data_IF_121831289593
#
_entry.id   IF_121831289593
#
_cell.length_a   1.000
_cell.length_b   1.000
_cell.length_c   1.000
_cell.angle_alpha   90.00
_cell.angle_beta   90.00
_cell.angle_gamma   90.00
#
_symmetry.space_group_name_H-M   'P 1'
#
loop_
_entity.id
_entity.type
_entity.pdbx_description
1 polymer ?
#
# COMPACT_ATOMS: atom_id res chain seq x y z
N UNK A 1 31.27 -30.06 15.30
CA UNK A 1 30.85 -29.23 14.29
C UNK A 1 29.60 -28.72 15.04
N UNK A 2 29.05 -27.12 15.12
CA UNK A 2 27.62 -27.01 15.38
C UNK A 2 26.80 -27.18 13.91
N UNK A 3 25.94 -28.23 14.34
CA UNK A 3 24.63 -28.68 13.18
C UNK A 3 24.31 -27.21 12.89
N UNK A 4 23.99 -26.19 11.76
CA UNK A 4 23.65 -25.41 11.50
C UNK A 4 22.27 -25.68 10.86
N UNK A 5 21.17 -26.15 12.07
CA UNK A 5 20.32 -26.33 11.71
C UNK A 5 19.33 -24.89 10.60
N UNK A 6 19.69 -25.73 9.22
CA UNK A 6 18.77 -24.92 8.68
C UNK A 6 17.52 -24.57 9.23
N UNK A 7 17.07 -23.29 8.91
CA UNK A 7 15.40 -23.02 9.67
C UNK A 7 14.69 -23.21 8.30
N UNK A 8 14.08 -24.37 8.31
CA UNK A 8 13.35 -24.49 6.56
C UNK A 8 12.02 -23.92 7.03
N UNK A 9 11.80 -22.80 7.59
CA UNK A 9 10.71 -21.95 7.23
C UNK A 9 10.41 -21.73 5.60
N UNK A 10 9.38 -21.85 5.62
CA UNK A 10 8.50 -21.55 4.08
C UNK A 10 8.63 -20.13 3.56
N UNK A 11 9.18 -19.86 2.94
CA UNK A 11 8.97 -18.63 1.61
C UNK A 11 7.23 -17.72 1.94
N UNK A 12 6.98 -16.59 2.35
CA UNK A 12 5.92 -15.81 1.83
C UNK A 12 5.30 -16.09 0.62
N UNK A 13 6.18 -16.31 -0.22
CA UNK A 13 5.55 -16.95 -1.95
C UNK A 13 4.87 -18.32 -1.96
N UNK A 14 5.32 -18.98 -0.97
CA UNK A 14 4.64 -20.51 -1.07
C UNK A 14 3.00 -20.15 -0.11
N UNK A 15 2.95 -18.99 0.92
CA UNK A 15 2.35 -19.17 1.55
C UNK A 15 1.10 -18.09 1.27
N UNK A 16 1.67 -17.22 0.64
CA UNK A 16 0.22 -16.25 -0.49
C UNK A 16 0.98 -16.57 -1.61
N UNK A 17 0.29 -17.17 -2.52
CA UNK A 17 0.93 -17.52 -3.83
C UNK A 17 0.38 -17.08 -4.99
N UNK A 18 -0.48 -16.23 -4.80
CA UNK A 18 -0.93 -15.34 -6.34
C UNK A 18 -0.37 -13.88 -5.78
N UNK A 19 0.10 -13.47 -6.62
CA UNK A 19 1.24 -12.08 -6.17
C UNK A 19 1.29 -11.27 -7.96
N UNK A 20 1.18 -9.84 -7.67
CA UNK A 20 1.15 -9.26 -8.75
C UNK A 20 2.27 -7.61 -8.91
N UNK A 21 2.66 -7.50 -9.77
CA UNK A 21 3.34 -6.51 -10.09
C UNK A 21 2.81 -4.79 -9.97
N UNK A 22 2.76 -4.43 -9.27
CA UNK A 22 2.51 -2.63 -9.12
C UNK A 22 1.76 -2.30 -10.21
N UNK A 23 0.72 -1.42 -10.18
CA UNK A 23 0.17 -0.61 -11.50
C UNK A 23 1.38 0.13 -11.87
N UNK A 24 1.37 0.38 -12.93
CA UNK A 24 2.10 1.66 -13.66
C UNK A 24 1.59 2.63 -14.08
N UNK A 25 1.60 4.35 -13.53
CA UNK A 25 1.17 4.91 -14.18
C UNK A 25 1.89 5.66 -15.16
N UNK A 26 3.18 5.55 -15.75
CA UNK A 26 3.93 6.29 -16.98
C UNK A 26 4.04 7.69 -16.76
N UNK A 27 3.06 8.30 -15.80
CA UNK A 27 3.20 9.98 -15.67
C UNK A 27 3.02 10.11 -14.59
N UNK A 28 3.00 11.25 -14.01
CA UNK A 28 3.16 11.99 -12.37
C UNK A 28 1.54 12.76 -11.93
N UNK A 29 0.72 13.04 -12.94
CA UNK A 29 -0.15 14.03 -13.23
C UNK A 29 -1.44 13.48 -12.44
N UNK A 30 -1.76 12.09 -13.09
CA UNK A 30 -2.85 11.46 -12.34
C UNK A 30 -3.02 11.25 -11.21
N UNK A 31 -1.50 11.31 -10.35
CA UNK A 31 -2.10 10.75 -9.06
C UNK A 31 -1.60 12.59 -8.19
N UNK A 32 -1.55 12.12 -6.75
CA UNK A 32 -1.24 13.82 -6.38
C UNK A 32 -1.98 13.45 -5.08
N UNK A 33 -1.73 14.28 -3.89
CA UNK A 33 -1.73 14.42 -1.94
C UNK A 33 -3.08 15.26 -2.17
N UNK A 34 -3.49 15.88 -3.20
CA UNK A 34 -4.79 16.85 -3.12
C UNK A 34 -5.72 16.31 -4.52
N UNK A 35 -6.78 15.95 -4.01
CA UNK A 35 -8.23 16.01 -5.32
C UNK A 35 -8.59 16.66 -5.65
N UNK A 36 -8.82 18.24 -5.48
CA UNK A 36 -9.47 19.05 -5.63
C UNK A 36 -8.38 19.62 -7.23
N UNK A 37 -7.08 19.59 -6.82
CA UNK A 37 -5.87 19.33 -7.68
C UNK A 37 -5.44 18.32 -9.23
N UNK A 38 -6.49 17.31 -8.54
CA UNK A 38 -6.35 16.21 -10.02
C UNK A 38 -7.55 16.59 -10.47
N UNK A 39 -8.86 16.79 -10.12
CA UNK A 39 -10.14 17.78 -11.02
C UNK A 39 -9.79 18.52 -12.01
N UNK A 40 -8.73 19.70 -11.04
CA UNK A 40 -8.43 21.29 -12.05
C UNK A 40 -7.56 20.37 -13.10
N UNK A 41 -6.37 19.47 -12.60
CA UNK A 41 -5.69 18.88 -13.76
C UNK A 41 -6.32 18.19 -15.04
N UNK A 42 -7.43 17.50 -14.57
CA UNK A 42 -8.36 17.04 -15.94
C UNK A 42 -8.76 17.64 -16.33
N UNK A 43 -9.51 18.81 -15.80
CA UNK A 43 -10.46 20.09 -16.45
C UNK A 43 -9.51 21.19 -17.28
N UNK A 44 -8.08 21.22 -17.12
CA UNK A 44 -7.09 21.63 -18.19
C UNK A 44 -6.84 20.80 -18.99
N UNK A 45 -6.27 19.44 -18.67
CA UNK A 45 -6.10 18.67 -20.25
C UNK A 45 -7.10 18.82 -20.79
N UNK A 46 -8.67 18.12 -20.74
CA UNK A 46 -9.79 18.59 -21.30
C UNK A 46 -10.38 20.00 -22.20
N UNK A 47 -9.75 21.20 -21.50
CA UNK A 47 -9.74 22.38 -22.14
C UNK A 47 -8.82 22.40 -22.91
N UNK A 48 -7.53 22.28 -22.94
CA UNK A 48 -6.39 21.85 -24.00
C UNK A 48 -6.78 20.97 -25.61
N UNK A 49 -6.30 21.72 -26.38
CA UNK A 49 -6.55 21.65 -28.19
C UNK A 49 -5.24 20.81 -28.86
N UNK A 50 -5.75 20.00 -29.76
CA UNK A 50 -4.34 19.45 -30.53
C UNK A 50 -2.84 19.47 -29.90
N UNK A 51 -2.45 19.84 -30.60
CA UNK A 51 -0.85 19.65 -30.02
C UNK A 51 -0.56 19.93 -28.43
N UNK A 52 -1.28 21.33 -27.71
CA UNK A 52 -0.94 21.42 -25.96
C UNK A 52 -1.88 20.66 -25.24
N UNK A 53 -2.96 19.91 -25.87
CA UNK A 53 -3.10 19.08 -25.17
C UNK A 53 -2.67 16.96 -25.07
N UNK A 54 -1.70 17.01 -26.44
CA UNK A 54 -0.76 16.01 -26.35
C UNK A 54 0.25 15.96 -25.82
N UNK A 55 0.85 17.54 -25.28
CA UNK A 55 2.15 17.74 -24.38
C UNK A 55 1.86 17.72 -23.00
N UNK A 56 0.23 17.60 -22.56
CA UNK A 56 -0.07 18.18 -21.04
C UNK A 56 -0.23 16.63 -20.89
N UNK A 57 -0.93 16.13 -21.80
CA UNK A 57 -0.86 14.34 -21.19
C UNK A 57 0.21 13.50 -21.26
N UNK A 58 1.28 13.81 -21.69
CA UNK A 58 2.96 13.53 -21.13
C UNK A 58 2.65 11.77 -22.21
N UNK A 59 2.55 11.59 -23.34
CA UNK A 59 2.42 10.29 -24.02
C UNK A 59 3.40 9.63 -23.87
N UNK A 60 2.91 8.08 -23.22
CA UNK A 60 4.35 7.06 -23.23
C UNK A 60 3.76 5.97 -24.36
N UNK A 61 4.96 5.03 -24.63
CA UNK A 61 4.81 4.30 -25.58
C UNK A 61 3.82 3.34 -25.32
N UNK A 62 3.26 3.21 -23.98
CA UNK A 62 1.71 2.51 -23.38
C UNK A 62 0.74 3.06 -23.65
N UNK A 63 0.47 4.29 -23.49
CA UNK A 63 -0.98 5.07 -23.50
C UNK A 63 -0.88 6.51 -24.06
N UNK A 64 -1.43 6.91 -24.83
CA UNK A 64 -1.65 8.06 -25.85
C UNK A 64 -2.95 8.56 -25.89
N UNK A 65 -2.97 9.91 -26.33
CA UNK A 65 -4.62 10.06 -26.30
C UNK A 65 -5.52 9.52 -27.28
N UNK A 66 -4.58 8.82 -28.34
CA UNK A 66 -5.61 7.58 -29.31
C UNK A 66 -5.77 6.40 -28.91
N UNK A 67 -5.44 6.17 -27.08
CA UNK A 67 -5.87 4.45 -26.81
C UNK A 67 -7.28 4.73 -26.20
N UNK A 68 -7.37 3.46 -26.59
CA UNK A 68 -9.02 3.12 -26.35
C UNK A 68 -8.35 1.81 -25.36
N UNK A 69 -9.29 1.25 -24.15
CA UNK A 69 -8.74 0.69 -23.14
C UNK A 69 -10.43 0.49 -22.54
N UNK A 70 -10.54 -1.02 -21.95
CA UNK A 70 -11.68 -1.48 -21.31
C UNK A 70 -11.80 -0.74 -19.85
N UNK A 71 -12.49 -0.24 -19.13
CA UNK A 71 -12.93 0.69 -18.25
C UNK A 71 -12.30 -0.56 -17.04
N UNK A 72 -11.71 0.70 -16.30
CA UNK A 72 -11.62 -0.43 -14.71
C UNK A 72 -11.90 -0.65 -14.06
N UNK A 73 -11.86 -2.46 -13.07
CA UNK A 73 -13.19 -2.92 -12.82
C UNK A 73 -13.72 -2.28 -11.42
N UNK A 74 -15.27 -1.95 -10.87
CA UNK A 74 -15.64 -1.00 -10.00
C UNK A 74 -15.51 0.46 -10.20
N UNK A 75 -15.14 0.89 -11.48
CA UNK A 75 -14.94 2.26 -11.82
C UNK A 75 -15.89 2.73 -12.75
N UNK A 76 -16.62 4.00 -12.95
CA UNK A 76 -17.42 3.96 -13.86
C UNK A 76 -16.74 5.48 -14.54
N UNK A 77 -15.54 5.50 -14.97
CA UNK A 77 -14.39 6.00 -15.90
C UNK A 77 -14.90 5.80 -17.25
N UNK A 78 -14.95 6.49 -18.57
CA UNK A 78 -14.57 6.35 -19.93
C UNK A 78 -13.67 5.31 -20.35
N UNK A 79 -14.20 4.41 -21.65
CA UNK A 79 -13.81 3.84 -22.59
C UNK A 79 -13.41 4.74 -24.08
N UNK A 80 -13.48 5.36 -24.04
CA UNK A 80 -13.72 6.16 -25.52
C UNK A 80 -12.16 6.81 -25.58
N UNK A 81 -11.63 7.12 -26.89
CA UNK A 81 -10.47 7.55 -26.82
C UNK A 81 -10.05 9.22 -25.99
N UNK A 82 -9.10 9.28 -25.26
CA UNK A 82 -9.46 10.72 -24.49
C UNK A 82 -9.33 12.11 -25.50
N UNK A 83 -8.72 11.57 -26.41
CA UNK A 83 -9.03 12.67 -27.51
C UNK A 83 -10.31 13.07 -27.61
N UNK A 84 -11.22 12.31 -27.92
CA UNK A 84 -12.93 12.42 -27.96
C UNK A 84 -13.32 12.92 -26.46
N UNK A 85 -12.57 12.33 -25.45
CA UNK A 85 -13.38 12.19 -24.40
C UNK A 85 -13.75 13.57 -23.84
N UNK A 86 -15.23 14.00 -23.13
CA UNK A 86 -15.79 14.83 -22.80
C UNK A 86 -16.51 14.46 -21.66
N UNK A 87 -16.60 15.73 -20.39
CA UNK A 87 -17.25 15.40 -19.23
C UNK A 87 -16.56 15.46 -18.01
N UNK A 88 -16.83 14.96 -16.64
CA UNK A 88 -16.36 15.49 -15.66
C UNK A 88 -15.15 14.59 -15.50
N UNK A 89 -14.15 14.87 -14.40
CA UNK A 89 -13.56 14.05 -13.91
C UNK A 89 -13.76 13.10 -12.89
N UNK A 90 -13.23 11.57 -13.32
CA UNK A 90 -13.77 10.83 -12.37
C UNK A 90 -13.07 11.29 -10.94
N UNK A 91 -14.46 10.62 -10.25
CA UNK A 91 -13.39 10.85 -8.78
C UNK A 91 -12.61 9.99 -8.44
N UNK A 92 -11.87 11.22 -7.86
CA UNK A 92 -10.21 10.57 -7.36
C UNK A 92 -10.89 9.80 -5.65
N UNK A 93 -9.87 8.21 -6.00
CA UNK A 93 -9.78 7.67 -5.34
C UNK A 93 -8.56 7.59 -4.36
N UNK A 94 -8.89 7.32 -3.36
CA UNK A 94 -7.25 6.65 -2.37
C UNK A 94 -6.36 5.98 -2.89
N UNK A 95 -5.56 6.19 -3.24
CA UNK A 95 -4.38 4.74 -3.00
C UNK A 95 -2.73 4.69 -2.59
N UNK A 96 -2.69 3.95 -2.00
CA UNK A 96 -1.14 3.88 -1.30
C UNK A 96 -0.09 4.63 -2.07
N UNK A 97 0.57 5.34 -2.38
CA UNK A 97 1.35 6.19 -3.40
C UNK A 97 2.94 5.47 -3.26
N UNK A 98 3.30 6.23 -1.93
CA UNK A 98 4.45 5.61 -1.46
C UNK A 98 4.36 4.74 -0.09
N UNK A 99 5.21 4.77 0.84
CA UNK A 99 5.34 4.13 2.11
C UNK A 99 4.95 5.04 3.18
N UNK A 100 3.54 4.52 3.68
CA UNK A 100 2.66 5.42 4.53
C UNK A 100 2.65 6.50 3.98
N UNK A 101 2.37 6.78 2.66
CA UNK A 101 1.34 8.03 1.98
C UNK A 101 0.63 7.78 1.15
N UNK A 102 -0.75 7.66 1.53
CA UNK A 102 -1.56 7.84 1.26
C UNK A 102 -1.94 9.04 0.67
N UNK A 103 -2.58 9.21 -0.95
CA UNK A 103 -2.52 9.83 -1.70
C UNK A 103 -3.88 9.54 -2.72
N UNK A 104 -4.25 10.51 -3.80
CA UNK A 104 -5.41 10.62 -4.73
C UNK A 104 -4.87 9.86 -6.14
N UNK A 105 -5.90 9.27 -6.51
CA UNK A 105 -5.53 8.82 -8.18
C UNK A 105 -6.78 9.43 -9.17
N UNK A 106 -6.43 9.73 -10.13
CA UNK A 106 -7.82 9.46 -11.22
C UNK A 106 -8.35 7.95 -11.59
N UNK A 107 -9.16 7.48 -11.24
CA UNK A 107 -8.90 5.81 -11.74
C UNK A 107 -9.38 5.38 -13.01
N UNK A 108 -8.59 6.41 -14.49
CA UNK A 108 -8.81 5.95 -15.43
C UNK A 108 -7.99 5.29 -16.16
N UNK A 109 -8.57 4.05 -16.57
CA UNK A 109 -7.56 3.14 -17.01
C UNK A 109 -6.60 3.83 -18.52
N UNK A 110 -7.22 5.13 -19.24
CA UNK A 110 -6.64 5.52 -20.60
C UNK A 110 -5.50 6.65 -19.52
N UNK A 111 -5.26 6.58 -18.30
CA UNK A 111 -4.04 7.48 -17.80
C UNK A 111 -3.02 6.43 -17.36
N UNK A 112 -3.08 5.16 -17.21
CA UNK A 112 -2.62 4.07 -16.61
C UNK A 112 -1.80 3.35 -17.28
N UNK A 113 -0.71 3.58 -17.53
CA UNK A 113 0.40 2.50 -18.65
C UNK A 113 -0.12 0.68 -17.96
N UNK A 114 0.41 0.20 -17.25
CA UNK A 114 -0.39 -0.80 -16.73
C UNK A 114 -1.31 -0.96 -15.78
N UNK A 115 -2.56 -0.85 -16.02
CA UNK A 115 -3.66 -1.09 -14.83
C UNK A 115 -3.44 -2.08 -13.87
N UNK A 116 -3.29 -3.05 -14.10
CA UNK A 116 -3.44 -4.31 -13.46
C UNK A 116 -4.94 -4.60 -13.14
N UNK A 117 -5.84 -4.80 -13.89
CA UNK A 117 -7.58 -4.62 -13.43
C UNK A 117 -7.87 -6.13 -12.64
N UNK A 118 -7.09 -7.33 -12.48
CA UNK A 118 -7.30 -8.37 -11.51
C UNK A 118 -7.32 -7.55 -10.12
N UNK A 119 -6.40 -6.68 -9.58
CA UNK A 119 -6.22 -5.73 -8.55
C UNK A 119 -7.34 -5.24 -8.05
N UNK A 120 -7.90 -3.98 -9.28
CA UNK A 120 -8.82 -3.39 -9.08
C UNK A 120 -10.22 -4.40 -9.01
N UNK A 121 -10.44 -5.31 -9.65
CA UNK A 121 -11.50 -6.15 -9.12
C UNK A 121 -11.83 -6.31 -7.33
N UNK A 122 -10.33 -7.19 -6.91
CA UNK A 122 -10.43 -7.27 -5.64
C UNK A 122 -10.62 -6.54 -4.54
N UNK A 123 -10.06 -4.95 -4.60
CA UNK A 123 -10.16 -4.01 -4.59
C UNK A 123 -11.72 -3.61 -3.25
N UNK A 124 -11.90 -3.75 -2.08
CA UNK A 124 -12.96 -3.37 -1.78
C UNK A 124 -12.83 -3.31 -0.22
N UNK A 125 -13.68 -2.89 0.73
CA UNK A 125 -13.66 -2.67 2.19
C UNK A 125 -13.09 -3.90 2.99
N UNK A 126 -13.14 -5.30 2.30
CA UNK A 126 -13.09 -6.86 3.05
C UNK A 126 -10.89 -6.87 2.58
N UNK A 127 -11.03 -6.06 1.68
CA UNK A 127 -9.51 -6.27 1.30
C UNK A 127 -7.92 -5.82 2.06
N UNK A 128 -7.32 -6.95 2.04
CA UNK A 128 -5.77 -6.18 2.47
C UNK A 128 -4.94 -6.52 1.69
N UNK A 129 -4.31 -5.54 1.37
CA UNK A 129 -3.09 -5.72 -0.07
C UNK A 129 -1.53 -5.53 0.98
N UNK A 130 -0.66 -6.58 0.84
CA UNK A 130 0.17 -6.76 1.25
C UNK A 130 1.29 -6.34 0.46
N UNK A 131 2.19 -5.42 0.50
CA UNK A 131 3.42 -4.62 -0.35
C UNK A 131 4.79 -5.39 0.11
N UNK A 132 5.53 -6.02 -0.33
CA UNK A 132 6.73 -6.29 -0.44
C UNK A 132 7.39 -5.26 -0.62
N UNK A 133 8.24 -4.74 0.48
CA UNK A 133 9.56 -3.60 0.87
C UNK A 133 10.99 -4.14 0.74
N UNK A 134 11.61 -3.62 -0.24
CA UNK A 134 13.02 -3.84 -0.48
C UNK A 134 13.55 -3.38 0.75
N UNK A 135 14.12 -4.20 1.69
CA UNK A 135 14.34 -3.57 3.41
C UNK A 135 15.54 -3.84 3.48
N UNK A 136 17.11 -4.51 2.74
CA UNK A 136 18.11 -4.06 3.42
C UNK A 136 19.08 -3.06 4.49
N UNK A 137 18.24 -1.95 4.64
CA UNK A 137 18.83 -1.25 5.07
C UNK A 137 18.08 -0.92 6.52
N UNK A 138 17.18 -1.64 7.07
CA UNK A 138 16.42 -1.18 8.01
C UNK A 138 14.38 -1.08 7.76
N UNK A 139 13.68 -1.25 8.36
CA UNK A 139 12.18 -1.06 7.85
C UNK A 139 11.40 -2.34 7.60
N UNK A 140 10.03 -2.18 7.93
CA UNK A 140 9.31 -3.07 7.62
C UNK A 140 9.10 -4.09 6.53
N UNK A 141 9.40 -4.89 6.40
CA UNK A 141 9.70 -6.17 5.45
C UNK A 141 8.35 -5.81 4.19
N UNK A 142 7.20 -5.68 5.14
CA UNK A 142 6.36 -5.62 4.28
C UNK A 142 4.97 -4.37 4.96
N UNK A 143 4.65 -3.78 3.93
CA UNK A 143 3.25 -2.90 4.38
C UNK A 143 1.83 -3.52 3.80
N UNK A 144 1.24 -3.17 4.77
CA UNK A 144 -0.09 -3.46 4.63
C UNK A 144 -0.89 -2.36 4.26
N UNK A 145 -2.19 -2.50 3.69
CA UNK A 145 -2.58 -1.28 3.13
C UNK A 145 -4.54 -1.80 2.66
N UNK A 146 -5.34 -1.09 2.87
CA UNK A 146 -6.94 -1.22 2.83
C UNK A 146 -7.18 -0.66 1.25
N UNK A 147 -5.64 0.22 0.69
CA UNK A 147 -5.93 1.13 -0.58
C UNK A 147 -5.15 0.22 -1.58
N UNK A 148 -5.19 0.60 -3.00
CA UNK A 148 -4.46 -0.26 -4.26
C UNK A 148 -3.43 0.09 -3.98
N UNK A 149 -1.87 0.00 -3.70
CA UNK A 149 -0.63 -0.14 -3.74
C UNK A 149 -0.25 0.26 -4.71
N UNK A 150 0.46 1.54 -5.30
CA UNK A 150 1.64 1.68 -6.76
C UNK A 150 2.61 1.83 -6.44
N UNK A 151 3.69 1.25 -4.88
CA UNK A 151 4.69 1.44 -4.60
C UNK A 151 5.75 0.35 -5.48
N UNK A 152 6.93 0.83 -5.73
CA UNK A 152 8.21 0.06 -6.22
C UNK A 152 9.15 0.23 -5.48
N UNK A 153 10.27 -0.86 -5.56
CA UNK A 153 9.93 -2.37 -6.33
C UNK A 153 9.45 -2.74 -5.41
N UNK A 154 8.69 -4.04 -5.65
CA UNK A 154 7.99 -4.84 -4.58
C UNK A 154 6.67 -5.90 -5.18
N UNK A 155 5.86 -7.21 -4.79
CA UNK A 155 5.28 -7.64 -5.52
C UNK A 155 3.80 -7.09 -4.42
N UNK A 156 2.63 -7.22 -4.58
CA UNK A 156 1.55 -7.32 -4.07
C UNK A 156 1.06 -8.50 -3.89
N UNK A 157 0.42 -8.87 -2.94
CA UNK A 157 -0.01 -10.28 -1.87
C UNK A 157 -1.69 -9.24 -1.84
N UNK A 158 -2.18 -9.64 -2.34
CA UNK A 158 -3.35 -9.34 -1.49
C UNK A 158 -4.14 -10.80 -0.90
N UNK A 159 -4.87 -10.10 0.24
CA UNK A 159 -5.27 -11.78 0.93
C UNK A 159 -6.34 -11.98 0.25
N UNK A 160 -7.16 -11.52 -0.25
CA UNK A 160 -8.58 -12.37 -0.75
C UNK A 160 -8.46 -11.95 -2.48
N UNK A 161 -8.30 -13.28 -3.25
CA UNK A 161 -8.62 -13.36 -4.67
C UNK A 161 -10.17 -13.44 -5.26
N UNK A 162 -11.04 -13.10 -4.31
CA UNK A 162 -12.24 -12.63 -4.64
C UNK A 162 -13.01 -11.52 -4.03
N UNK A 163 -13.87 -10.77 -4.59
CA UNK A 163 -14.23 -9.50 -3.72
C UNK A 163 -15.37 -10.27 -2.59
N UNK A 164 -15.61 -9.49 -1.53
CA UNK A 164 -16.64 -9.90 -0.54
C UNK A 164 -15.70 -10.87 0.47
N UNK A 165 -14.25 -10.57 0.50
CA UNK A 165 -13.54 -11.38 1.32
C UNK A 165 -13.54 -12.89 0.98
N UNK A 166 -13.79 -12.97 0.31
CA UNK A 166 -13.86 -14.58 -0.48
C UNK A 166 -12.46 -15.05 -0.57
N UNK A 167 -11.98 -16.25 -1.10
CA UNK A 167 -11.12 -17.14 -1.43
C UNK A 167 -10.06 -16.66 -0.96
N UNK A 168 -9.21 -17.14 0.44
CA UNK A 168 -8.22 -16.24 0.60
C UNK A 168 -7.08 -16.73 -0.11
N UNK A 169 -6.11 -15.83 -0.49
CA UNK A 169 -4.89 -16.02 -0.76
C UNK A 169 -3.63 -16.46 -0.15
N UNK A 170 -4.11 -18.00 0.46
CA UNK A 170 -3.26 -18.41 1.02
C UNK A 170 -2.75 -19.84 0.38
N UNK A 171 -1.79 -20.38 1.03
CA UNK A 171 -1.50 -21.93 0.18
C UNK A 171 -2.72 -22.58 0.58
N UNK A 172 -3.36 -23.86 -0.35
CA UNK A 172 -4.81 -24.37 -0.02
C UNK A 172 -4.20 -25.85 0.79
N UNK A 173 -4.48 -25.98 2.01
CA UNK A 173 -4.74 -27.02 3.12
C UNK A 173 -4.06 -26.03 4.22
N UNK A 174 -3.24 -24.77 3.96
CA UNK A 174 -2.65 -24.11 5.30
C UNK A 174 -3.39 -24.62 6.35
N UNK A 175 -4.79 -23.41 6.15
CA UNK A 175 -5.25 -23.51 7.54
C UNK A 175 -6.17 -24.58 8.41
N UNK A 176 -6.55 -25.66 7.41
CA UNK A 176 -6.45 -26.85 7.99
C UNK A 176 -5.12 -27.47 8.90
N UNK A 177 -4.12 -27.62 8.06
CA UNK A 177 -2.69 -27.89 8.99
C UNK A 177 -2.07 -26.87 10.14
N UNK A 178 -2.48 -25.64 9.79
CA UNK A 178 -2.14 -25.31 11.17
C UNK A 178 -3.07 -25.03 12.06
N UNK A 179 -4.65 -25.60 11.38
CA UNK A 179 -5.44 -25.65 12.39
C UNK A 179 -5.38 -27.10 13.62
N UNK A 180 -5.38 -27.70 13.07
CA UNK A 180 -4.33 -29.67 13.37
C UNK A 180 -3.45 -29.33 14.49
N UNK A 181 -2.60 -28.71 13.93
CA UNK A 181 -1.00 -28.37 14.77
C UNK A 181 -1.48 -27.55 16.08
N UNK A 182 -1.90 -26.52 16.06
CA UNK A 182 -2.12 -25.60 17.09
C UNK A 182 -3.77 -25.92 17.47
N UNK A 183 -4.93 -27.32 17.35
CA UNK A 183 -6.05 -27.17 17.86
C UNK A 183 -6.37 -25.92 18.12
N UNK A 184 -6.88 -25.41 17.44
CA UNK A 184 -7.09 -24.13 16.66
C UNK A 184 -7.87 -23.86 15.39
N UNK A 185 -8.83 -22.85 14.77
CA UNK A 185 -9.23 -23.07 13.80
C UNK A 185 -8.90 -21.37 13.15
N UNK A 186 -7.60 -21.39 13.08
CA UNK A 186 -7.33 -19.89 12.54
C UNK A 186 -7.77 -19.42 11.13
N UNK A 187 -8.48 -17.98 11.20
CA UNK A 187 -8.92 -17.01 10.10
C UNK A 187 -7.79 -16.86 9.46
N UNK A 188 -7.75 -16.32 7.72
CA UNK A 188 -6.88 -16.07 6.93
C UNK A 188 -6.25 -14.71 7.59
N UNK A 189 -7.01 -13.70 8.55
CA UNK A 189 -6.50 -13.03 8.72
C UNK A 189 -5.40 -12.68 9.86
N UNK A 190 -5.50 -13.87 10.58
CA UNK A 190 -4.97 -14.18 11.76
C UNK A 190 -3.48 -14.75 10.90
N UNK A 191 -3.54 -15.61 10.05
CA UNK A 191 -2.10 -15.90 9.46
C UNK A 191 -1.47 -14.48 8.76
N UNK A 192 -2.31 -13.91 7.99
CA UNK A 192 -1.86 -12.38 7.96
C UNK A 192 -1.27 -11.56 8.42
N UNK A 193 -1.80 -12.12 10.27
CA UNK A 193 -1.26 -11.25 11.22
C UNK A 193 -0.06 -11.84 11.86
N UNK A 194 0.05 -13.10 11.65
CA UNK A 194 1.55 -13.85 11.91
C UNK A 194 2.35 -13.12 10.68
N UNK A 195 2.38 -13.85 9.50
CA UNK A 195 3.25 -12.99 9.12
C UNK A 195 3.76 -11.34 9.47
N UNK A 196 2.87 -10.82 9.17
CA UNK A 196 3.18 -9.34 9.68
C UNK A 196 4.40 -9.47 10.59
N UNK A 197 3.55 -10.22 12.05
CA UNK A 197 4.81 -10.04 13.04
C UNK A 197 5.95 -10.85 12.97
N UNK A 198 5.83 -12.00 12.43
CA UNK A 198 7.10 -12.82 11.97
C UNK A 198 8.27 -12.59 10.76
N UNK A 199 7.49 -12.15 9.74
CA UNK A 199 8.27 -12.58 8.19
C UNK A 199 9.77 -12.03 8.58
N UNK A 200 10.69 -12.32 7.77
CA UNK A 200 12.47 -12.14 8.05
C UNK A 200 12.58 -11.32 6.65
N UNK A 201 14.20 -10.51 6.95
CA UNK A 201 14.50 -9.59 5.72
C UNK A 201 14.52 -10.48 4.44
N UNK A 202 14.64 -11.92 4.05
CA UNK A 202 14.79 -12.70 3.01
C UNK A 202 12.84 -13.55 3.06
N UNK A 203 12.20 -12.71 3.32
CA UNK A 203 10.32 -12.83 2.94
C UNK A 203 10.45 -14.27 3.50
N UNK A 204 11.64 -15.18 4.38
CA UNK A 204 11.03 -16.20 4.94
C UNK A 204 9.53 -16.03 5.85
N UNK A 205 8.62 -16.54 6.55
CA UNK A 205 7.65 -16.50 7.42
C UNK A 205 7.78 -18.04 8.57
N UNK A 206 8.79 -17.99 9.34
CA UNK A 206 8.69 -18.98 10.34
C UNK A 206 7.43 -19.26 11.23
N UNK A 207 6.77 -20.63 10.84
CA UNK A 207 5.48 -21.01 11.84
C UNK A 207 5.75 -21.93 12.77
N UNK A 208 5.13 -21.88 13.67
CA UNK A 208 4.94 -22.54 14.78
C UNK A 208 3.79 -23.12 15.16
N UNK A 209 3.66 -24.68 16.06
CA UNK A 209 2.67 -25.48 16.88
C UNK A 209 2.63 -25.01 17.81
N UNK A 210 3.13 -23.86 18.84
CA UNK A 210 2.95 -23.74 19.81
C UNK A 210 1.63 -22.82 20.11
N UNK A 211 1.08 -22.99 20.42
CA UNK A 211 -0.39 -21.69 20.44
C UNK A 211 -0.29 -20.62 20.87
N UNK A 212 0.25 -20.82 22.45
CA UNK A 212 0.49 -19.30 23.55
C UNK A 212 1.45 -18.22 22.37
N UNK A 213 2.81 -18.87 21.32
CA UNK A 213 3.36 -18.49 20.51
C UNK A 213 2.68 -17.94 19.89
N UNK A 214 2.04 -18.39 18.80
CA UNK A 214 0.91 -18.38 17.83
C UNK A 214 0.05 -16.93 18.36
N UNK A 215 -0.53 -17.55 19.17
CA UNK A 215 -1.67 -15.87 20.17
C UNK A 215 -1.02 -14.63 19.87
N UNK A 216 -0.02 -14.61 20.68
CA UNK A 216 1.01 -13.82 20.83
C UNK A 216 1.78 -13.20 19.72
N UNK A 217 1.92 -13.64 18.72
CA UNK A 217 2.37 -12.92 17.39
C UNK A 217 1.24 -12.73 16.37
N UNK A 218 -0.04 -13.41 16.79
CA UNK A 218 -1.10 -13.12 15.77
C UNK A 218 -1.49 -11.73 16.93
N UNK A 219 -1.71 -11.82 17.96
CA UNK A 219 -2.29 -10.33 18.53
C UNK A 219 -1.10 -9.35 17.92
N UNK A 220 0.22 -9.18 18.29
CA UNK A 220 1.43 -8.45 17.63
C UNK A 220 1.11 -7.67 16.47
N UNK A 221 0.70 -8.87 15.12
CA UNK A 221 0.15 -8.83 13.84
C UNK A 221 -0.60 -8.13 13.58
N UNK A 222 -1.95 -7.85 14.62
CA UNK A 222 -2.86 -7.39 14.29
C UNK A 222 -2.90 -5.96 14.86
N UNK A 223 -2.01 -5.88 15.45
CA UNK A 223 -1.80 -4.63 16.05
C UNK A 223 -1.04 -3.65 15.10
N UNK A 224 -0.08 -4.02 14.29
CA UNK A 224 0.99 -3.76 13.32
C UNK A 224 0.09 -3.73 11.67
N UNK A 225 -1.23 -4.77 12.08
CA UNK A 225 -2.03 -4.46 10.74
C UNK A 225 -2.91 -3.10 10.67
N UNK A 226 -3.39 -2.96 12.26
CA UNK A 226 -4.08 -1.88 12.40
C UNK A 226 -3.27 -0.58 11.89
N UNK A 227 -2.08 -0.17 12.40
CA UNK A 227 -1.22 0.77 12.51
C UNK A 227 -1.06 0.99 10.84
N UNK A 228 -0.70 0.42 10.30
CA UNK A 228 0.03 0.22 8.61
C UNK A 228 -1.36 0.56 7.86
N UNK A 229 -2.58 -0.25 7.73
CA UNK A 229 -4.05 0.22 7.00
C UNK A 229 -4.61 1.42 7.75
N UNK A 230 -4.25 2.02 9.02
CA UNK A 230 -4.94 3.58 9.70
C UNK A 230 -6.60 3.52 9.58
N UNK A 231 -7.06 1.88 9.42
CA UNK A 231 -8.63 1.44 9.74
C UNK A 231 -9.50 1.82 10.92
N UNK A 232 -10.57 2.58 11.00
CA UNK A 232 -11.06 2.56 12.00
C UNK A 232 -10.48 3.29 13.34
N UNK A 233 -10.55 3.03 14.82
CA UNK A 233 -10.15 4.32 15.81
C UNK A 233 -8.78 4.90 15.07
N UNK A 234 -8.75 5.95 15.37
CA UNK A 234 -7.07 6.58 15.11
C UNK A 234 -6.66 5.90 16.56
N UNK A 235 -5.15 6.01 15.95
CA UNK A 235 -4.42 5.90 17.04
C UNK A 235 -4.09 7.45 17.76
N UNK A 236 -3.44 6.63 19.34
CA UNK A 236 -3.09 7.56 20.19
C UNK A 236 -1.71 7.11 20.58
N UNK A 237 -0.89 8.23 21.09
CA UNK A 237 0.61 7.99 22.21
C UNK A 237 0.09 7.91 23.32
N UNK A 238 0.41 7.07 24.12
CA UNK A 238 0.53 6.84 25.25
C UNK A 238 0.98 7.66 26.00
N UNK A 239 0.44 8.27 27.36
CA UNK A 239 1.51 9.17 28.65
C UNK A 239 1.24 10.73 28.04
N UNK A 240 0.35 11.18 27.39
CA UNK A 240 -0.17 12.71 26.60
C UNK A 240 0.65 13.06 25.80
N UNK A 241 1.51 12.44 25.28
CA UNK A 241 2.36 12.38 24.02
C UNK A 241 2.08 12.82 22.72
N UNK A 242 0.59 12.96 23.12
CA UNK A 242 -0.20 13.57 21.07
C UNK A 242 0.86 14.10 20.42
N UNK A 243 1.41 14.12 19.29
CA UNK A 243 1.59 15.13 18.43
C UNK A 243 0.89 16.61 18.12
N UNK A 244 1.38 17.99 18.43
CA UNK A 244 0.29 18.50 17.87
C UNK A 244 0.99 20.39 17.64
N UNK A 245 0.67 21.05 16.81
CA UNK A 245 1.15 22.22 16.36
C UNK A 245 1.66 23.00 17.65
N UNK A 246 2.82 24.01 18.14
CA UNK A 246 3.27 24.62 18.61
C UNK A 246 3.45 25.69 18.04
N UNK A 247 3.90 25.94 17.06
CA UNK A 247 3.70 26.98 15.98
C UNK A 247 3.06 27.06 14.45
N UNK A 248 2.61 27.97 14.32
CA UNK A 248 1.63 27.52 13.03
C UNK A 248 2.62 27.15 11.95
N UNK A 249 2.24 26.35 10.80
CA UNK A 249 2.91 26.13 9.66
C UNK A 249 2.85 26.96 8.68
N UNK A 250 3.72 27.18 8.00
CA UNK A 250 3.87 28.21 6.77
C UNK A 250 2.62 27.66 5.73
N UNK A 251 1.99 29.31 4.98
CA UNK A 251 1.45 28.55 4.02
C UNK A 251 1.78 28.04 2.71
N UNK A 252 3.11 27.95 2.54
CA UNK A 252 4.01 26.77 1.62
C UNK A 252 5.07 26.78 2.64
N UNK A 253 5.27 25.95 3.52
CA UNK A 253 6.48 25.00 3.82
C UNK A 253 7.39 24.75 3.01
N UNK A 254 8.98 24.61 2.78
CA UNK A 254 9.75 24.63 1.63
C UNK A 254 11.00 23.99 2.32
N UNK A 255 11.00 23.61 3.71
CA UNK A 255 12.16 22.52 4.33
C UNK A 255 11.33 21.80 5.37
N UNK A 256 11.91 20.84 5.65
CA UNK A 256 11.40 19.75 6.68
C UNK A 256 12.68 19.75 7.62
N UNK A 257 12.70 19.84 8.94
CA UNK A 257 14.08 19.48 9.89
C UNK A 257 13.87 18.61 10.95
N UNK A 258 14.75 18.38 11.59
CA UNK A 258 13.82 18.16 12.91
C UNK A 258 15.32 18.04 14.22
N UNK A 259 14.54 19.00 15.36
CA UNK A 259 15.29 19.24 16.68
C UNK A 259 15.41 17.99 17.44
N UNK A 260 16.17 17.39 17.70
CA UNK A 260 16.32 16.02 18.22
C UNK A 260 16.28 15.81 19.99
N UNK A 261 16.62 17.39 19.91
CA UNK A 261 16.84 18.00 21.80
C UNK A 261 15.36 18.02 22.40
N UNK A 262 14.59 18.92 21.39
CA UNK A 262 13.30 19.22 21.86
C UNK A 262 12.10 18.21 21.54
N UNK A 263 12.75 17.31 20.88
CA UNK A 263 11.37 16.29 19.79
C UNK A 263 10.85 17.21 18.93
N UNK A 264 11.08 18.29 17.92
CA UNK A 264 10.61 18.99 17.70
C UNK A 264 10.85 18.95 15.90
N UNK A 265 9.17 18.42 14.99
CA UNK A 265 9.45 18.30 13.63
C UNK A 265 9.40 19.73 13.33
N UNK A 266 10.30 20.60 12.91
CA UNK A 266 10.59 22.23 12.03
C UNK A 266 10.32 21.46 10.86
N UNK A 267 9.02 22.84 10.53
CA UNK A 267 8.76 22.77 8.75
C UNK A 267 8.91 24.58 8.32
N UNK A 268 10.01 25.11 8.04
CA UNK A 268 10.06 26.57 8.19
C UNK A 268 10.46 26.66 9.65
N UNK A 269 9.43 27.63 9.92
CA UNK A 269 9.13 28.58 11.21
C UNK A 269 8.09 27.57 11.70
N UNK A 270 7.32 26.87 10.95
CA UNK A 270 6.27 25.87 12.17
C UNK A 270 6.92 24.78 12.56
N UNK A 271 6.37 24.66 13.89
CA UNK A 271 7.11 23.93 14.86
C UNK A 271 5.76 22.55 15.09
N UNK A 272 6.03 21.33 15.06
CA UNK A 272 4.79 20.00 15.82
C UNK A 272 5.85 19.65 16.45
N UNK A 273 5.21 18.93 18.15
CA UNK A 273 5.83 18.43 18.93
C UNK A 273 4.87 18.12 20.04
N UNK A 274 4.82 17.02 20.89
CA UNK A 274 6.80 16.20 20.84
C UNK A 274 6.13 14.84 19.33
N UNK A 275 7.65 14.90 19.21
CA UNK A 275 7.70 13.76 17.79
C UNK A 275 8.98 12.96 18.56
N UNK A 276 8.56 11.98 18.63
CA UNK A 276 9.77 10.97 18.91
C UNK A 276 10.90 10.81 17.78
N UNK A 277 11.93 10.63 18.56
CA UNK A 277 12.68 10.39 17.42
C UNK A 277 12.89 9.20 16.57
N UNK A 278 11.89 8.18 16.96
CA UNK A 278 12.37 6.64 16.12
C UNK A 278 11.06 7.37 14.90
N UNK A 279 10.02 8.25 15.31
CA UNK A 279 8.83 8.46 14.12
C UNK A 279 10.25 9.16 13.36
N UNK A 280 10.77 10.43 13.89
CA UNK A 280 11.62 11.12 12.53
C UNK A 280 12.68 10.38 12.08
N UNK A 281 13.21 9.10 12.45
CA UNK A 281 14.53 7.78 11.89
C UNK A 281 13.65 7.12 11.31
N UNK A 282 12.10 6.80 11.19
CA UNK A 282 11.54 5.56 10.75
C UNK A 282 11.58 5.75 8.98
N UNK A 283 12.42 4.51 8.53
CA UNK A 283 12.67 3.97 7.33
C UNK A 283 11.92 2.92 6.36
N UNK A 284 11.44 2.93 5.36
CA UNK A 284 10.89 2.24 4.69
C UNK A 284 11.40 1.94 3.46
N UNK A 285 11.86 1.09 2.78
CA UNK A 285 12.80 1.02 1.56
C UNK A 285 13.82 1.55 1.33
N UNK A 286 14.69 2.12 3.00
CA UNK A 286 15.97 2.74 2.92
C UNK A 286 15.95 4.15 2.40
N UNK A 287 14.19 4.96 2.56
CA UNK A 287 13.96 6.28 3.17
C UNK A 287 13.31 6.90 3.93
N UNK A 288 13.68 7.55 4.66
CA UNK A 288 13.15 8.24 5.70
C UNK A 288 11.32 8.74 5.36
N UNK A 289 10.64 8.41 5.69
CA UNK A 289 8.97 8.37 5.37
C UNK A 289 8.95 9.56 5.23
N UNK A 290 8.78 10.36 6.77
CA UNK A 290 8.29 11.84 6.77
C UNK A 290 9.43 12.67 5.95
N UNK A 291 10.34 12.65 5.54
CA UNK A 291 11.28 13.33 4.64
C UNK A 291 9.82 12.95 3.16
N UNK A 292 9.82 12.17 2.86
CA UNK A 292 9.43 11.39 1.47
C UNK A 292 7.81 11.92 1.52
N UNK A 293 7.30 12.09 2.78
CA UNK A 293 5.81 12.33 2.47
C UNK A 293 5.89 13.97 2.46
N UNK A 294 6.40 14.49 2.91
CA UNK A 294 6.67 16.36 2.92
C UNK A 294 6.79 16.59 1.66
N UNK A 295 8.03 16.18 1.00
CA UNK A 295 8.92 16.05 -0.72
C UNK A 295 7.63 16.12 -1.27
N UNK A 296 6.94 15.21 -0.86
CA UNK A 296 5.68 14.85 -2.25
C UNK A 296 4.89 16.11 -2.47
N UNK A 297 4.54 16.82 -1.33
CA UNK A 297 3.55 17.99 -1.20
C UNK A 297 4.28 18.99 -2.02
N UNK A 298 5.89 19.13 -1.45
CA UNK A 298 6.38 20.57 -1.61
C UNK A 298 7.64 20.43 -2.90
N UNK A 299 7.65 19.54 -3.26
CA UNK A 299 9.41 19.45 -4.04
C UNK A 299 8.65 19.92 -5.79
N UNK A 300 9.37 21.32 -6.15
CA UNK A 300 8.62 22.01 -7.08
C UNK A 300 8.52 20.82 -8.14
N UNK A 301 6.96 21.50 -9.02
CA UNK A 301 6.38 21.27 -10.27
C UNK A 301 7.50 22.00 -11.22
N UNK A 302 7.43 21.08 -12.64
CA UNK A 302 8.04 22.03 -14.00
C UNK A 302 6.81 22.79 -14.02
N UNK A 303 6.79 24.27 -14.52
CA UNK A 303 5.95 25.12 -14.75
C UNK A 303 5.52 24.41 -16.04
N UNK A 304 4.23 24.96 -16.42
CA UNK A 304 2.68 24.76 -17.51
C UNK A 304 2.96 23.28 -17.52
N UNK A 305 3.04 22.47 -16.67
CA UNK A 305 2.72 21.58 -16.60
C UNK A 305 1.51 20.86 -15.93
N UNK A 306 0.74 19.21 -16.27
CA UNK A 306 -0.72 19.24 -15.39
C UNK A 306 -0.27 19.02 -13.58
N UNK A 307 0.71 18.95 -13.29
CA UNK A 307 1.53 18.61 -12.59
C UNK A 307 1.65 19.88 -11.33
N UNK A 308 2.44 20.98 -12.14
CA UNK A 308 2.42 22.34 -11.32
C UNK A 308 0.70 22.87 -10.81
N UNK A 309 -0.47 22.38 -11.36
CA UNK A 309 -1.46 22.70 -10.83
C UNK A 309 -1.30 21.61 -9.52
N UNK A 310 -1.93 22.80 -8.24
CA UNK A 310 -1.60 22.43 -6.99
C UNK A 310 -2.07 23.24 -5.94
N UNK A 311 -2.40 23.18 -4.52
CA UNK A 311 -2.95 24.03 -4.02
C UNK A 311 -2.30 24.82 -3.99
N UNK A 312 -2.80 26.16 -3.36
CA UNK A 312 -2.08 27.63 -3.11
C UNK A 312 -1.55 27.62 -1.87
N UNK A 313 -1.58 26.81 -0.96
CA UNK A 313 -1.85 26.99 0.48
C UNK A 313 -1.59 25.92 0.54
N UNK A 314 -0.96 25.24 2.07
CA UNK A 314 -1.07 24.05 2.97
C UNK A 314 -2.07 23.84 3.55
N UNK A 315 -3.13 22.86 2.86
CA UNK A 315 -4.49 22.43 3.47
C UNK A 315 -4.52 21.92 4.95
N UNK A 316 -5.39 22.07 5.65
CA UNK A 316 -5.15 21.72 6.46
C UNK A 316 -5.60 20.17 7.28
N UNK A 317 -5.98 19.66 5.96
CA UNK A 317 -6.32 18.12 5.59
C UNK A 317 -4.39 17.86 5.89
N UNK A 318 -3.57 17.74 5.01
CA UNK A 318 -1.89 17.65 5.40
C UNK A 318 -1.59 17.76 6.75
N UNK A 319 -1.69 19.35 7.30
CA UNK A 319 -1.44 19.05 9.00
C UNK A 319 -2.08 17.73 9.76
N UNK A 320 -3.21 17.32 9.40
CA UNK A 320 -4.01 16.23 10.26
C UNK A 320 -3.38 14.48 9.74
N UNK A 321 -3.02 15.16 8.21
CA UNK A 321 -2.08 13.16 8.03
C UNK A 321 -1.30 12.97 8.63
N UNK A 322 -0.44 14.41 8.97
CA UNK A 322 0.99 14.48 9.17
C UNK A 322 0.90 14.29 10.77
N UNK A 323 0.16 14.61 11.48
CA UNK A 323 0.00 14.54 12.83
C UNK A 323 -0.06 12.88 13.07
N UNK A 324 -1.14 12.43 12.54
CA UNK A 324 -1.45 10.83 12.68
C UNK A 324 -0.16 10.46 11.72
N UNK A 325 0.08 10.59 11.23
CA UNK A 325 1.66 9.66 10.28
C UNK A 325 2.32 9.58 11.40
N UNK A 326 3.25 10.44 11.77
CA UNK A 326 4.05 11.13 13.21
C UNK A 326 3.20 10.03 14.00
N UNK A 327 2.26 9.85 14.50
CA UNK A 327 1.93 8.93 15.71
C UNK A 327 1.72 7.50 15.17
N UNK A 328 1.59 7.27 14.13
CA UNK A 328 1.81 5.89 13.49
C UNK A 328 3.28 5.15 13.87
N UNK A 329 3.98 5.94 12.97
CA UNK A 329 5.48 5.90 12.91
C UNK A 329 5.94 5.80 14.32
N UNK A 330 5.67 6.02 14.96
CA UNK A 330 6.24 6.09 16.40
C UNK A 330 5.63 4.94 17.52
N UNK A 331 4.12 4.61 17.05
CA UNK A 331 3.98 3.65 17.63
C UNK A 331 4.52 2.16 16.76
N UNK A 332 4.75 2.28 15.82
CA UNK A 332 5.15 1.22 14.64
C UNK A 332 6.53 1.14 15.61
N UNK A 333 7.45 1.89 15.48
CA UNK A 333 8.80 2.10 15.83
C UNK A 333 8.80 1.21 17.59
N UNK A 334 7.78 1.26 18.74
CA UNK A 334 7.54 0.80 19.87
C UNK A 334 7.16 -0.81 19.73
N UNK A 335 6.70 -1.38 18.04
CA UNK A 335 6.53 -2.89 17.87
C UNK A 335 7.69 -3.38 17.78
N UNK A 336 8.60 -3.23 16.71
CA UNK A 336 9.82 -3.44 16.50
C UNK A 336 10.64 -4.28 17.68
N UNK A 337 11.13 -4.13 18.77
CA UNK A 337 11.43 -4.37 19.59
C UNK A 337 10.75 -6.03 20.36
N UNK A 338 9.34 -5.59 20.51
CA UNK A 338 8.43 -6.85 20.37
C UNK A 338 8.66 -7.71 19.65
N UNK A 339 8.42 -7.67 17.99
CA UNK A 339 8.84 -8.46 17.39
C UNK A 339 10.20 -9.37 17.25
N UNK A 340 11.18 -8.63 17.85
CA UNK A 340 12.48 -9.19 18.02
C UNK A 340 12.31 -10.38 19.29
N UNK A 341 11.48 -9.84 20.32
CA UNK A 341 11.18 -10.92 21.59
C UNK A 341 10.52 -12.37 20.85
N UNK A 342 10.11 -12.29 19.77
CA UNK A 342 9.47 -13.44 19.52
C UNK A 342 10.46 -14.45 19.38
N UNK A 343 10.48 -15.33 20.78
CA UNK A 343 11.63 -16.40 19.95
C UNK A 343 10.68 -17.33 19.27
N UNK A 344 11.23 -18.10 18.65
CA UNK A 344 10.36 -19.00 17.89
C UNK A 344 10.63 -20.26 18.36
N UNK A 345 9.76 -21.57 18.55
CA UNK A 345 9.89 -22.61 19.22
C UNK A 345 8.83 -23.60 18.31
N UNK A 346 8.95 -24.60 18.41
CA UNK A 346 8.23 -25.84 17.57
C UNK A 346 7.89 -25.48 16.36
N UNK A 347 8.71 -25.00 15.45
CA UNK A 347 8.78 -24.43 14.17
C UNK A 347 8.08 -25.64 13.27
N UNK A 348 6.88 -25.02 12.64
CA UNK A 348 6.14 -26.05 11.35
C UNK A 348 6.91 -25.79 9.86
N UNK A 349 7.75 -26.62 9.82
CA UNK A 349 8.54 -26.27 8.33
C UNK A 349 8.07 -26.41 7.03
N UNK A 350 8.64 -26.08 5.76
CA UNK A 350 8.31 -25.91 4.79
C UNK A 350 8.33 -27.75 3.96
N UNK A 351 9.75 -28.27 4.85
CA UNK A 351 9.70 -29.80 4.23
C UNK A 351 8.32 -30.89 4.69
N UNK A 352 7.79 -30.04 6.06
CA UNK A 352 6.40 -30.78 7.17
C UNK A 352 5.62 -30.17 6.16
N UNK A 353 5.17 -29.02 5.41
CA UNK A 353 3.86 -28.38 4.72
C UNK A 353 4.21 -29.11 3.15
N UNK A 354 5.30 -29.41 2.79
CA UNK A 354 5.37 -30.97 1.74
C UNK A 354 4.87 -32.26 1.98
N UNK A 355 5.16 -32.56 2.89
CA UNK A 355 4.85 -33.94 3.76
C UNK A 355 3.32 -33.85 3.98
N UNK A 356 2.74 -32.86 4.16
CA UNK A 356 1.03 -32.88 3.96
C UNK A 356 0.17 -32.45 3.04
N UNK A 357 1.03 -32.24 2.15
CA UNK A 357 0.18 -31.59 0.21
C UNK A 357 -0.20 -30.53 0.37
N UNK A 358 0.25 -29.69 1.57
CA UNK A 358 0.09 -27.96 1.50
C UNK A 358 0.67 -27.38 0.23
N UNK A 359 2.18 -27.29 0.47
CA UNK A 359 3.52 -27.47 -1.02
C UNK A 359 3.62 -28.40 -1.91
N UNK A 360 4.06 -28.39 -3.21
CA UNK A 360 3.86 -27.19 -3.69
C UNK A 360 2.39 -26.77 -3.92
N UNK A 361 2.31 -25.32 -3.93
CA UNK A 361 0.87 -24.72 -3.83
C UNK A 361 0.72 -25.23 -5.76
N UNK A 362 -0.40 -25.50 -6.25
CA UNK A 362 -1.10 -25.62 -7.62
C UNK A 362 -1.03 -24.21 -7.86
N UNK A 363 -0.54 -23.99 -9.71
CA UNK A 363 -0.65 -23.02 -10.55
C UNK A 363 -1.32 -21.95 -10.57
N UNK A 364 -2.85 -22.35 -10.44
CA UNK A 364 -4.07 -22.06 -10.10
C UNK A 364 -4.26 -21.06 -8.83
N UNK A 365 -3.31 -21.44 -7.82
CA UNK A 365 -3.23 -20.83 -6.79
C UNK A 365 -2.28 -19.27 -6.66
N UNK A 366 -1.28 -19.38 -7.63
CA UNK A 366 -0.78 -18.26 -7.94
C UNK A 366 -1.57 -17.21 -8.93
N UNK A 367 -2.06 -17.45 -9.74
CA UNK A 367 -3.16 -16.43 -10.21
C UNK A 367 -4.60 -15.63 -9.59
N UNK A 368 -4.99 -14.77 -9.76
CA UNK A 368 -6.26 -14.07 -9.57
C UNK A 368 -7.30 -15.42 -9.38
N UNK A 369 -8.05 -15.07 -8.97
CA UNK A 369 -9.33 -16.22 -9.36
C UNK A 369 -10.02 -15.88 -10.48
N UNK A 370 -10.86 -16.97 -10.90
CA UNK A 370 -11.48 -16.45 -12.17
C UNK A 370 -12.66 -16.41 -12.21
N UNK A 371 -12.69 -14.82 -11.95
CA UNK A 371 -13.38 -13.99 -11.73
C UNK A 371 -14.20 -13.20 -13.14
N UNK A 372 -15.30 -13.76 -13.62
CA UNK A 372 -15.78 -12.82 -14.89
C UNK A 372 -17.31 -12.71 -14.64
N UNK A 373 -17.35 -12.53 -13.23
CA UNK A 373 -18.69 -12.07 -12.75
C UNK A 373 -19.19 -10.73 -13.16
N UNK A 374 -18.33 -9.72 -13.56
CA UNK A 374 -18.75 -8.07 -13.66
C UNK A 374 -19.01 -8.42 -15.33
N UNK A 375 -19.95 -7.75 -15.58
CA UNK A 375 -20.22 -7.20 -17.42
C UNK A 375 -18.90 -6.32 -17.20
N UNK A 376 -17.84 -6.35 -17.75
CA UNK A 376 -16.81 -5.02 -17.95
C UNK A 376 -16.81 -4.17 -19.29
N UNK A 377 -17.32 -2.94 -19.70
CA UNK A 377 -17.19 -2.47 -20.81
C UNK A 377 -15.63 -2.63 -21.65
N UNK A 378 -15.43 -3.30 -22.19
CA UNK A 378 -14.15 -2.80 -23.01
C UNK A 378 -13.95 -1.56 -23.80
N UNK A 379 -12.63 -1.49 -24.83
CA UNK A 379 -12.39 -0.76 -25.28
C UNK A 379 -13.80 0.14 -26.12
N UNK A 380 -14.14 1.42 -26.25
CA UNK A 380 -14.83 1.96 -26.83
C UNK A 380 -16.32 1.49 -26.74
N UNK A 381 -16.80 1.24 -25.99
CA UNK A 381 -17.97 0.63 -25.33
C UNK A 381 -18.31 -0.86 -25.74
N UNK A 382 -17.03 -1.70 -26.31
CA UNK A 382 -17.53 -3.02 -26.62
C UNK A 382 -17.64 -3.99 -25.28
N UNK A 383 -18.84 -4.31 -25.58
CA UNK A 383 -19.33 -5.91 -24.58
C UNK A 383 -19.05 -6.97 -24.69
N UNK A 384 -18.26 -7.67 -24.47
CA UNK A 384 -17.87 -9.21 -24.52
C UNK A 384 -19.73 -9.62 -24.51
N UNK A 385 -19.50 -10.31 -25.71
CA UNK A 385 -21.02 -10.96 -25.54
C UNK A 385 -20.60 -12.25 -24.77
N UNK A 386 -20.98 -12.49 -23.69
CA UNK A 386 -20.94 -13.97 -22.60
C UNK A 386 -21.50 -15.22 -23.35
#
# INVERSE_FOLDING_TARGET
MPSVTHDDAPLLADLMPWSVAPPRLGRGWPAGPDAASLKSRWDALLKAEGPDREALFEPTRSRTLRSAVGRLPGQSSGTEKLLRATGPCPEPVRVLHAAFDEQWLIPDHRLIDAARPELWRVADERQVFVVESPSDTGGPQLLATSHLPLLRPGRIRPLHRRPGGAEPNLAPGLLEHLGKRLGLAPAPADVLAWIMATVRPDLTVPLTEDGELWSRGVELGRRILWLMRRDGDRPKLPGGRRPYVRAPLSSRPLTIDYDRDEETLLLDEGRISPVPPEAWDFEAGGVRVLEQWFTARTAPAEPRTLAAIRPATWPQAWTSELLELITVLALLAEVRPQQAELTLTAPVTASELHTAGVLPVPDAARRPASVLDHHEEGPEGQFALI
#
